data_IF_293255895919
#
_entry.id   IF_293255895919
#
_cell.length_a   1.000
_cell.length_b   1.000
_cell.length_c   1.000
_cell.angle_alpha   90.00
_cell.angle_beta   90.00
_cell.angle_gamma   90.00
#
_symmetry.space_group_name_H-M   'P 1'
#
loop_
_entity.id
_entity.type
_entity.pdbx_description
1 polymer ?
#
# COMPACT_ATOMS: atom_id res chain seq x y z
N UNK A 1 -9.78 6.19 -18.97
CA UNK A 1 -9.12 7.27 -18.02
C UNK A 1 -8.46 5.66 -16.46
N UNK A 2 -7.71 6.16 -16.07
CA UNK A 2 -7.71 4.77 -14.75
C UNK A 2 -7.86 5.51 -13.27
N UNK A 3 -8.63 4.88 -12.54
CA UNK A 3 -9.38 5.86 -11.48
C UNK A 3 -9.17 5.12 -10.09
N UNK A 4 -9.00 5.66 -9.11
CA UNK A 4 -8.88 5.01 -7.82
C UNK A 4 -9.87 4.28 -7.38
N UNK A 5 -9.75 2.83 -7.29
CA UNK A 5 -10.66 1.76 -6.57
C UNK A 5 -10.58 1.53 -5.17
N UNK A 6 -11.87 1.50 -4.69
CA UNK A 6 -11.92 1.46 -3.43
C UNK A 6 -12.20 -0.15 -3.36
N UNK A 7 -11.84 -1.06 -2.90
CA UNK A 7 -11.70 -2.50 -2.69
C UNK A 7 -12.25 -2.94 -0.93
N UNK A 8 -12.87 -3.94 -1.49
CA UNK A 8 -13.17 -4.75 -0.02
C UNK A 8 -13.80 -6.25 -0.05
N UNK A 9 -13.05 -6.51 0.60
CA UNK A 9 -13.02 -8.38 0.87
C UNK A 9 -13.45 -8.39 2.04
N UNK A 10 -13.49 -9.89 2.12
CA UNK A 10 -14.31 -10.65 3.93
C UNK A 10 -13.35 -12.37 3.67
N UNK A 11 -13.58 -12.68 5.02
CA UNK A 11 -13.87 -14.25 4.53
C UNK A 11 -14.55 -14.27 5.64
N UNK A 12 -15.77 -15.74 4.77
CA UNK A 12 -16.83 -16.19 5.65
C UNK A 12 -16.23 -17.03 6.81
N UNK A 13 -17.38 -16.86 7.78
CA UNK A 13 -17.30 -18.65 8.75
C UNK A 13 -16.74 -19.89 8.82
N UNK A 14 -17.09 -19.83 7.07
CA UNK A 14 -15.98 -21.27 6.50
C UNK A 14 -14.69 -20.76 6.15
N UNK A 15 -14.04 -19.68 6.66
CA UNK A 15 -12.44 -18.92 6.06
C UNK A 15 -12.79 -19.17 4.05
N UNK A 16 -13.78 -18.98 3.48
CA UNK A 16 -13.26 -18.90 2.28
C UNK A 16 -13.20 -17.42 2.09
N UNK A 17 -12.73 -16.77 1.21
CA UNK A 17 -12.39 -15.17 0.37
C UNK A 17 -13.21 -15.50 0.01
N UNK A 18 -13.64 -13.66 -0.13
CA UNK A 18 -15.02 -13.12 -0.87
C UNK A 18 -14.46 -11.90 -1.39
N UNK A 19 -14.24 -11.69 -2.44
CA UNK A 19 -14.37 -10.13 -2.71
C UNK A 19 -15.94 -9.30 -3.04
N UNK A 20 -15.86 -8.67 -2.41
CA UNK A 20 -16.83 -7.95 -2.32
C UNK A 20 -17.32 -6.76 -2.70
N UNK A 21 -16.66 -5.64 -3.49
CA UNK A 21 -16.90 -4.87 -3.85
C UNK A 21 -15.66 -4.03 -5.17
N UNK A 22 -15.81 -3.50 -5.98
CA UNK A 22 -14.68 -2.63 -6.46
C UNK A 22 -15.77 -1.26 -7.12
N UNK A 23 -14.99 -0.59 -6.39
CA UNK A 23 -16.17 1.31 -6.43
C UNK A 23 -14.84 2.16 -6.57
N UNK A 24 -15.57 2.84 -8.34
CA UNK A 24 -14.94 3.44 -8.41
C UNK A 24 -15.13 4.74 -7.05
N UNK A 25 -13.89 5.42 -6.37
CA UNK A 25 -14.17 6.34 -6.05
C UNK A 25 -14.68 8.00 -5.98
N UNK A 26 -15.11 8.59 -5.84
CA UNK A 26 -15.82 9.77 -6.03
C UNK A 26 -14.80 10.90 -6.91
N UNK A 27 -15.03 11.97 -7.48
CA UNK A 27 -14.21 12.82 -8.14
C UNK A 27 -13.48 13.67 -7.25
N UNK A 28 -14.27 13.82 -5.91
CA UNK A 28 -13.66 14.72 -4.62
C UNK A 28 -12.95 13.87 -3.92
N UNK A 29 -12.97 13.01 -3.80
CA UNK A 29 -12.47 11.62 -2.65
C UNK A 29 -11.07 11.22 -3.86
N UNK A 30 -11.17 11.32 -5.09
CA UNK A 30 -9.92 10.61 -6.14
C UNK A 30 -8.80 12.56 -6.06
N UNK A 31 -9.79 13.36 -6.08
CA UNK A 31 -8.75 14.53 -5.91
C UNK A 31 -8.57 14.74 -4.67
N UNK A 32 -8.90 14.44 -3.11
CA UNK A 32 -8.25 14.50 -2.19
C UNK A 32 -6.56 13.40 -2.14
N UNK A 33 -7.28 12.58 -2.26
CA UNK A 33 -6.05 11.20 -2.27
C UNK A 33 -5.10 11.92 -3.52
N UNK A 34 -5.37 12.54 -4.54
CA UNK A 34 -4.06 13.37 -5.37
C UNK A 34 -3.28 14.19 -4.72
N UNK A 35 -4.13 15.32 -4.02
CA UNK A 35 -3.75 16.09 -3.15
C UNK A 35 -2.79 15.71 -1.76
N UNK A 36 -3.40 14.88 -1.08
CA UNK A 36 -2.27 13.79 -0.20
C UNK A 36 -1.05 13.86 -0.70
N UNK A 37 -1.17 12.94 -1.81
CA UNK A 37 -0.01 12.31 -2.35
C UNK A 37 1.39 13.71 -3.31
N UNK A 38 0.37 14.33 -3.81
CA UNK A 38 1.25 15.44 -4.49
C UNK A 38 2.06 16.21 -3.27
N UNK A 39 1.36 16.61 -2.10
CA UNK A 39 1.68 17.22 -0.96
C UNK A 39 2.84 16.64 -0.06
N UNK A 40 2.75 15.24 -0.24
CA UNK A 40 3.51 14.55 0.49
C UNK A 40 4.91 14.26 -0.66
N UNK A 41 4.92 14.25 -1.74
CA UNK A 41 6.25 14.43 -2.51
C UNK A 41 6.94 15.89 -2.60
N UNK A 42 6.03 16.87 -2.66
CA UNK A 42 6.42 18.11 -2.60
C UNK A 42 7.28 18.31 -1.45
N UNK A 43 6.51 18.04 0.23
CA UNK A 43 7.15 18.05 1.42
C UNK A 43 8.16 17.53 2.04
N UNK A 44 9.60 18.52 1.93
CA UNK A 44 10.50 18.13 3.31
C UNK A 44 9.97 18.23 4.51
N UNK A 45 9.92 17.03 5.30
CA UNK A 45 9.75 17.66 6.98
C UNK A 45 11.15 17.21 7.78
N UNK A 46 11.86 18.05 8.33
CA UNK A 46 12.74 17.73 9.00
C UNK A 46 12.56 18.06 10.33
N UNK A 47 12.94 16.59 10.89
CA UNK A 47 12.61 16.35 12.53
C UNK A 47 12.90 16.45 13.44
N UNK A 48 12.76 18.07 14.17
CA UNK A 48 13.93 18.41 15.34
C UNK A 48 13.13 17.33 16.77
N UNK A 49 13.82 17.12 17.47
CA UNK A 49 13.86 16.31 18.55
C UNK A 49 12.89 16.59 19.53
N UNK A 50 12.47 17.82 19.26
CA UNK A 50 11.48 18.76 20.51
C UNK A 50 10.65 18.74 19.66
N UNK A 51 10.27 19.16 18.29
CA UNK A 51 9.01 19.61 17.83
C UNK A 51 8.52 18.65 16.47
N UNK A 52 7.05 18.90 16.42
CA UNK A 52 6.51 18.82 15.54
C UNK A 52 7.63 18.98 13.80
N UNK A 53 8.12 18.31 12.85
CA UNK A 53 8.79 19.01 11.88
C UNK A 53 8.58 19.97 11.28
N UNK A 54 9.54 20.78 10.96
CA UNK A 54 9.62 22.23 9.84
C UNK A 54 9.46 21.62 8.34
N UNK A 55 8.27 22.18 8.12
CA UNK A 55 7.80 21.92 6.59
C UNK A 55 8.28 22.51 5.22
N UNK A 56 8.92 22.35 4.62
CA UNK A 56 9.68 22.76 3.44
C UNK A 56 9.18 22.65 2.52
N UNK A 57 9.06 23.26 1.36
CA UNK A 57 8.90 23.11 -0.05
C UNK A 57 9.97 23.31 -0.46
N UNK A 58 10.82 22.61 -1.63
CA UNK A 58 12.20 23.16 -2.87
C UNK A 58 11.55 24.48 -3.81
N UNK A 59 11.84 25.14 -3.75
CA UNK A 59 11.82 26.38 -5.16
C UNK A 59 12.08 26.34 -6.12
N UNK A 60 11.59 26.96 -7.12
CA UNK A 60 12.55 26.78 -8.75
C UNK A 60 14.19 26.94 -8.33
N UNK A 61 14.84 26.65 -7.98
CA UNK A 61 16.20 26.74 -7.71
C UNK A 61 16.60 25.11 -7.22
N UNK A 62 15.91 24.67 -6.05
CA UNK A 62 16.20 23.46 -5.76
C UNK A 62 16.30 23.89 -4.02
N UNK A 63 16.08 25.22 -3.84
CA UNK A 63 16.32 25.10 -2.38
C UNK A 63 15.26 25.07 -0.60
N UNK A 64 15.60 24.90 -0.06
CA UNK A 64 14.19 24.56 0.80
C UNK A 64 13.61 25.89 1.36
N UNK A 65 12.47 26.38 1.16
CA UNK A 65 11.96 27.28 1.70
C UNK A 65 11.00 26.68 2.93
N UNK A 66 10.29 27.55 3.72
CA UNK A 66 9.51 27.33 4.39
C UNK A 66 8.10 27.19 3.72
N UNK A 67 7.49 26.06 3.95
CA UNK A 67 5.79 25.92 3.11
C UNK A 67 5.04 26.60 3.98
N UNK A 68 3.71 26.84 2.84
CA UNK A 68 3.03 27.70 3.01
C UNK A 68 2.11 26.72 3.86
N UNK A 69 0.95 27.57 4.97
CA UNK A 69 0.40 26.92 6.06
C UNK A 69 -0.57 25.79 5.56
N UNK A 70 -0.56 25.61 4.12
CA UNK A 70 -1.63 24.62 3.60
C UNK A 70 -1.29 23.32 3.18
N UNK A 71 0.39 23.54 3.46
CA UNK A 71 1.07 22.28 3.44
C UNK A 71 1.19 21.70 4.89
N UNK A 72 0.85 22.09 6.30
CA UNK A 72 1.47 21.90 7.56
C UNK A 72 0.44 20.86 8.11
N UNK A 73 -0.72 20.63 7.03
CA UNK A 73 -1.88 19.82 7.70
C UNK A 73 -3.57 20.08 7.05
N UNK A 74 -4.15 19.29 6.96
CA UNK A 74 -5.54 19.17 6.20
C UNK A 74 -6.51 19.54 7.19
N UNK A 75 -7.96 19.93 6.72
CA UNK A 75 -9.10 20.74 7.24
C UNK A 75 -10.11 19.63 7.73
N UNK A 76 -11.10 20.02 8.71
CA UNK A 76 -12.23 19.05 8.53
C UNK A 76 -12.79 18.39 7.39
N UNK A 77 -12.98 19.71 6.12
CA UNK A 77 -13.39 19.58 4.70
C UNK A 77 -12.73 18.23 4.13
N UNK A 78 -11.66 17.74 4.55
CA UNK A 78 -10.96 16.95 4.00
C UNK A 78 -10.91 15.81 4.49
N UNK A 79 -11.28 15.61 6.07
CA UNK A 79 -11.74 14.54 6.94
C UNK A 79 -13.38 13.77 6.21
N UNK A 80 -14.23 15.02 5.82
CA UNK A 80 -15.52 14.61 5.54
C UNK A 80 -15.95 14.08 4.10
N UNK A 81 -14.57 14.18 3.27
CA UNK A 81 -14.30 13.82 2.00
C UNK A 81 -14.12 12.39 1.89
N UNK A 82 -13.08 11.60 3.01
CA UNK A 82 -12.92 10.34 3.58
C UNK A 82 -14.02 9.41 4.13
N UNK A 83 -14.75 10.05 4.96
CA UNK A 83 -16.08 9.96 5.68
C UNK A 83 -17.49 9.52 4.88
N UNK A 84 -17.57 10.36 3.84
CA UNK A 84 -18.27 10.31 2.73
C UNK A 84 -18.40 9.01 1.63
N UNK A 85 -17.10 8.96 1.58
CA UNK A 85 -16.73 8.01 0.40
C UNK A 85 -17.27 6.48 1.41
N UNK A 86 -16.03 6.51 2.73
CA UNK A 86 -16.68 5.24 3.42
C UNK A 86 -18.01 5.11 3.66
N UNK A 87 -18.85 5.87 3.52
CA UNK A 87 -20.27 6.07 3.66
C UNK A 87 -21.00 5.32 2.73
N UNK A 88 -20.53 5.71 1.64
CA UNK A 88 -21.14 5.51 -0.17
C UNK A 88 -20.72 4.09 -0.35
N UNK A 89 -19.36 3.24 0.27
CA UNK A 89 -18.96 1.93 0.42
C UNK A 89 -19.94 0.86 1.39
N UNK A 90 -20.06 1.78 2.36
CA UNK A 90 -20.84 0.99 3.02
C UNK A 90 -22.32 0.87 2.59
N UNK A 91 -22.81 1.82 2.08
CA UNK A 91 -24.31 1.87 1.46
C UNK A 91 -24.36 0.94 0.28
N UNK A 92 -23.12 0.86 -0.41
CA UNK A 92 -23.22 -0.56 -1.90
C UNK A 92 -23.19 -1.81 -1.00
N UNK A 93 -22.09 -1.86 -0.07
CA UNK A 93 -21.73 -3.29 0.35
C UNK A 93 -23.45 -3.74 1.21
N UNK A 94 -24.00 -2.75 2.16
CA UNK A 94 -24.91 -2.77 2.46
C UNK A 94 -25.92 -3.29 1.18
N UNK A 95 -26.47 -3.07 0.44
CA UNK A 95 -27.74 -3.11 -0.63
C UNK A 95 -26.96 -4.62 -1.06
N UNK A 96 -25.70 -4.61 -1.39
CA UNK A 96 -24.66 -6.55 -2.17
C UNK A 96 -25.54 -7.18 -1.34
N UNK A 97 -24.88 -6.48 0.09
CA UNK A 97 -25.37 -7.83 1.21
C UNK A 97 -26.68 -8.57 1.99
N UNK A 98 -27.16 -7.50 1.52
CA UNK A 98 -28.49 -7.73 2.06
C UNK A 98 -28.71 -6.72 3.92
N UNK A 99 -27.64 -6.60 4.66
CA UNK A 99 -27.75 -5.89 5.68
C UNK A 99 -25.94 -5.22 5.76
N UNK A 100 -25.84 -4.02 6.76
CA UNK A 100 -24.70 -3.43 7.39
C UNK A 100 -23.71 -4.17 7.73
N UNK A 101 -22.07 -4.44 6.68
CA UNK A 101 -21.07 -4.98 7.32
C UNK A 101 -20.41 -3.90 8.04
N UNK A 102 -19.96 -4.94 9.31
CA UNK A 102 -19.09 -4.09 10.04
C UNK A 102 -17.65 -4.12 9.51
N UNK A 103 -17.46 -2.97 9.38
CA UNK A 103 -16.07 -2.61 8.77
C UNK A 103 -14.95 -2.55 9.51
N UNK A 104 -14.12 -3.89 9.69
CA UNK A 104 -12.77 -4.01 11.02
C UNK A 104 -11.59 -3.96 10.76
N UNK A 105 -11.25 -3.62 9.37
CA UNK A 105 -9.87 -3.14 8.70
C UNK A 105 -10.00 -2.47 7.67
N UNK A 106 -8.78 -1.36 7.58
CA UNK A 106 -8.84 -0.81 6.71
C UNK A 106 -7.73 -0.64 6.47
N UNK A 107 -6.84 -0.20 4.91
CA UNK A 107 -5.86 -0.13 4.52
C UNK A 107 -5.46 1.56 3.95
N UNK A 108 -4.60 1.98 3.85
CA UNK A 108 -3.84 3.24 2.99
C UNK A 108 -2.64 3.03 2.40
N UNK A 109 -3.06 3.90 1.77
CA UNK A 109 -1.79 4.24 0.18
C UNK A 109 -1.01 4.42 0.53
N UNK A 110 0.58 3.56 0.05
CA UNK A 110 1.74 4.19 0.30
C UNK A 110 2.28 5.43 -0.57
N UNK A 111 3.40 6.06 0.00
CA UNK A 111 3.85 7.08 -0.25
C UNK A 111 3.49 8.83 0.01
N UNK A 112 2.36 8.68 0.86
CA UNK A 112 1.88 9.36 2.41
C UNK A 112 3.27 9.33 3.07
N UNK A 113 3.19 10.90 3.23
CA UNK A 113 4.49 11.58 4.07
C UNK A 113 4.00 11.14 5.51
N UNK A 114 4.28 11.75 6.68
CA UNK A 114 3.96 11.50 8.18
C UNK A 114 2.49 12.27 8.12
N UNK A 115 2.17 13.60 7.61
CA UNK A 115 1.40 14.63 7.72
C UNK A 115 -0.09 13.95 6.83
N UNK A 116 0.17 13.33 5.81
CA UNK A 116 -0.79 12.65 4.99
C UNK A 116 -1.03 11.61 5.25
N UNK A 117 -0.22 10.54 6.30
CA UNK A 117 -0.50 9.45 6.88
C UNK A 117 -1.29 9.98 8.16
N UNK A 118 -1.13 10.85 9.15
CA UNK A 118 -1.52 11.02 10.09
C UNK A 118 -3.21 11.51 10.21
N UNK A 119 -2.98 12.07 8.83
CA UNK A 119 -4.77 12.72 8.54
C UNK A 119 -6.01 11.64 7.97
N UNK A 120 -4.99 10.78 7.54
CA UNK A 120 -6.27 9.29 7.14
C UNK A 120 -6.15 8.59 8.40
N UNK A 121 -5.42 8.51 9.05
CA UNK A 121 -5.23 7.59 10.27
C UNK A 121 -6.46 8.45 11.01
N UNK A 122 -6.01 9.66 11.25
CA UNK A 122 -7.31 10.27 12.71
C UNK A 122 -8.80 10.21 12.06
N UNK A 123 -8.64 10.67 10.83
CA UNK A 123 -9.92 10.31 10.26
C UNK A 123 -10.47 8.98 9.92
N UNK A 124 -9.84 8.02 10.16
CA UNK A 124 -10.08 6.36 9.70
C UNK A 124 -10.71 6.37 11.59
N UNK A 125 -9.96 6.25 12.24
CA UNK A 125 -9.73 5.76 13.66
C UNK A 125 -11.51 6.32 14.80
N UNK A 126 -11.09 8.12 14.26
CA UNK A 126 -12.29 9.15 14.62
C UNK A 126 -13.51 9.17 14.00
N UNK A 127 -13.65 8.61 12.96
CA UNK A 127 -14.48 9.02 11.80
C UNK A 127 -16.13 8.26 12.29
N UNK A 128 -16.98 9.13 12.37
CA UNK A 128 -18.36 8.67 12.52
C UNK A 128 -19.10 7.45 11.87
N UNK A 129 -18.14 7.37 10.52
CA UNK A 129 -18.47 6.24 8.99
C UNK A 129 -18.27 4.95 9.56
N UNK A 130 -17.03 4.75 10.52
CA UNK A 130 -16.58 3.18 11.07
C UNK A 130 -16.45 3.12 12.10
N UNK A 131 -17.19 2.82 13.15
CA UNK A 131 -16.54 3.20 14.18
C UNK A 131 -16.47 1.89 14.77
N UNK A 132 -15.99 0.85 14.31
CA UNK A 132 -15.53 -0.47 14.64
C UNK A 132 -14.39 -0.20 14.14
N UNK A 133 -13.32 0.52 13.45
CA UNK A 133 -11.95 1.02 13.24
C UNK A 133 -12.13 2.10 14.73
N UNK A 134 -11.46 1.73 15.43
CA UNK A 134 -11.16 2.67 16.58
C UNK A 134 -9.79 2.43 17.06
N UNK A 135 -9.01 1.75 16.61
CA UNK A 135 -7.98 1.34 16.79
C UNK A 135 -6.63 1.23 16.25
N UNK A 136 -5.34 1.74 16.51
CA UNK A 136 -4.54 2.18 15.33
C UNK A 136 -4.37 0.50 14.77
N UNK A 137 -4.12 -0.72 15.07
CA UNK A 137 -3.60 -1.95 14.28
C UNK A 137 -4.78 -2.20 13.59
N UNK A 138 -6.31 -1.51 12.97
CA UNK A 138 -7.30 -1.90 12.76
C UNK A 138 -6.81 -1.14 10.77
N UNK A 139 -6.13 -0.51 11.14
CA UNK A 139 -5.14 0.67 10.17
C UNK A 139 -3.91 0.17 9.25
N UNK A 140 -3.97 -0.60 8.16
CA UNK A 140 -2.79 -1.21 7.88
C UNK A 140 -2.34 0.24 6.80
N UNK A 141 -0.86 -0.26 6.72
CA UNK A 141 -0.10 -0.11 5.58
C UNK A 141 -0.44 -0.78 4.35
N UNK A 142 0.18 -0.15 3.28
CA UNK A 142 0.29 -0.84 2.07
C UNK A 142 0.91 -2.23 2.36
N UNK A 143 2.58 -1.95 2.65
CA UNK A 143 3.07 -3.64 2.99
C UNK A 143 2.75 -4.37 3.53
N UNK A 144 2.04 -3.86 4.96
CA UNK A 144 1.72 -4.94 5.82
C UNK A 144 0.20 -5.85 5.64
N UNK A 145 -0.74 -5.05 4.66
CA UNK A 145 -1.86 -5.31 3.82
C UNK A 145 -1.36 -6.60 3.33
N UNK A 146 -0.39 -5.73 1.73
CA UNK A 146 0.33 -7.06 0.84
C UNK A 146 0.58 -7.71 1.39
N UNK A 147 1.87 -7.75 2.30
CA UNK A 147 2.01 -9.12 3.04
C UNK A 147 1.11 -10.05 3.20
N UNK A 148 0.12 -9.75 4.25
CA UNK A 148 -0.81 -10.69 4.67
C UNK A 148 -2.02 -11.21 3.72
N UNK A 149 -1.75 -10.54 2.56
CA UNK A 149 -3.14 -11.28 1.54
C UNK A 149 -1.77 -12.22 1.16
N UNK A 150 -1.41 -12.50 1.26
CA UNK A 150 -0.43 -13.50 0.88
C UNK A 150 0.20 -14.72 2.09
N UNK A 151 -0.53 -14.85 3.44
CA UNK A 151 -0.13 -14.99 4.39
C UNK A 151 1.60 -15.30 4.66
N UNK A 152 2.06 -13.84 4.12
CA UNK A 152 3.43 -13.62 4.38
C UNK A 152 3.76 -12.96 5.80
N UNK A 153 2.76 -13.20 6.90
CA UNK A 153 2.56 -12.89 8.30
C UNK A 153 2.72 -13.84 9.65
N UNK A 154 3.00 -15.55 8.47
CA UNK A 154 2.77 -16.20 9.62
C UNK A 154 3.76 -16.99 9.77
N UNK A 155 4.27 -17.14 11.10
CA UNK A 155 6.00 -17.91 11.44
C UNK A 155 5.42 -19.39 11.63
N UNK A 156 4.28 -19.80 11.60
CA UNK A 156 3.97 -21.05 11.84
C UNK A 156 3.58 -22.29 10.54
N UNK A 157 3.04 -21.29 9.44
CA UNK A 157 3.03 -21.81 8.14
C UNK A 157 3.68 -22.82 7.70
N UNK A 158 3.24 -23.74 6.47
CA UNK A 158 3.80 -24.22 5.64
C UNK A 158 4.69 -24.04 4.96
N UNK A 159 5.60 -22.75 4.90
CA UNK A 159 6.61 -22.29 3.83
C UNK A 159 6.40 -21.05 2.84
N UNK A 160 6.86 -20.02 2.87
CA UNK A 160 7.94 -19.50 3.75
C UNK A 160 8.17 -18.88 4.66
N UNK A 161 8.48 -19.35 5.40
CA UNK A 161 8.19 -19.17 7.00
C UNK A 161 9.21 -17.46 7.56
N UNK A 162 8.20 -16.71 7.79
CA UNK A 162 8.87 -15.39 7.85
C UNK A 162 9.45 -15.34 9.37
N UNK A 163 10.84 -13.99 9.32
CA UNK A 163 11.19 -13.98 11.02
C UNK A 163 10.18 -14.05 11.82
N UNK A 164 10.41 -13.72 12.93
CA UNK A 164 9.75 -13.47 14.18
C UNK A 164 10.14 -12.14 14.27
N UNK A 165 11.19 -11.30 13.93
CA UNK A 165 11.68 -10.40 14.25
C UNK A 165 12.51 -9.77 13.01
N UNK A 166 12.24 -8.34 12.68
CA UNK A 166 12.94 -7.88 11.63
C UNK A 166 14.44 -7.35 11.65
N UNK A 167 14.40 -6.92 13.05
CA UNK A 167 15.91 -6.75 13.56
C UNK A 167 17.53 -7.39 14.02
N UNK A 168 16.33 -8.72 14.04
CA UNK A 168 17.32 -10.11 13.95
C UNK A 168 17.95 -11.36 12.25
N UNK A 169 16.73 -11.33 11.78
CA UNK A 169 17.11 -11.92 10.70
C UNK A 169 16.43 -11.37 9.34
N UNK A 170 17.50 -10.18 8.91
CA UNK A 170 17.35 -9.56 7.44
C UNK A 170 16.94 -10.51 6.19
N UNK A 171 17.01 -11.67 6.37
CA UNK A 171 17.45 -12.64 5.26
C UNK A 171 15.83 -12.92 4.55
N UNK A 172 14.62 -12.40 4.88
CA UNK A 172 13.19 -12.52 4.19
C UNK A 172 13.25 -11.20 3.02
N UNK A 173 13.44 -10.95 1.93
CA UNK A 173 13.57 -9.80 1.36
C UNK A 173 11.79 -10.25 0.40
N UNK A 174 11.06 -9.15 -0.05
CA UNK A 174 10.13 -9.06 -0.53
C UNK A 174 9.70 -7.89 -1.49
N UNK A 175 10.11 -7.93 -2.83
CA UNK A 175 10.21 -7.39 -4.20
C UNK A 175 7.89 -6.86 -3.85
N UNK A 176 7.84 -5.97 -3.80
CA UNK A 176 6.68 -5.10 -3.96
C UNK A 176 6.01 -4.44 -5.30
N UNK A 177 5.71 -4.74 -6.45
CA UNK A 177 5.54 -4.02 -7.98
C UNK A 177 4.20 -3.49 -7.69
N UNK A 178 3.18 -2.43 -7.27
CA UNK A 178 2.26 -1.69 -7.43
C UNK A 178 2.16 -0.82 -9.03
N UNK A 179 1.54 -1.34 -9.71
CA UNK A 179 1.11 -0.46 -11.07
C UNK A 179 0.05 0.00 -10.69
N UNK A 180 -0.41 1.44 -9.71
CA UNK A 180 -1.41 1.80 -10.06
C UNK A 180 -1.57 2.91 -10.72
N UNK A 181 -3.06 3.70 -10.49
CA UNK A 181 -3.34 4.62 -11.01
C UNK A 181 -2.49 5.66 -11.84
N UNK A 182 -1.38 6.41 -10.48
CA UNK A 182 -0.74 7.43 -10.56
C UNK A 182 0.62 7.17 -10.54
N UNK A 183 1.22 5.93 -10.80
CA UNK A 183 2.13 5.34 -10.68
C UNK A 183 2.90 4.15 -10.81
N UNK A 184 3.98 3.41 -11.69
CA UNK A 184 4.69 2.25 -11.44
C UNK A 184 5.14 2.30 -10.51
N UNK A 185 5.01 1.85 -8.84
CA UNK A 185 6.12 1.79 -7.97
C UNK A 185 7.03 0.55 -7.56
N UNK A 186 7.84 0.68 -6.84
CA UNK A 186 8.68 -0.69 -6.70
C UNK A 186 9.21 -0.51 -5.45
N UNK A 187 9.05 -1.41 -4.85
CA UNK A 187 9.91 -1.49 -2.98
C UNK A 187 10.30 -2.80 -2.86
N UNK A 188 11.35 -2.69 -2.03
CA UNK A 188 12.27 -4.06 -1.26
C UNK A 188 12.12 -3.69 0.37
N UNK A 189 11.15 -4.50 0.87
CA UNK A 189 11.21 -4.69 2.38
C UNK A 189 11.47 -5.93 2.74
N UNK A 190 12.04 -6.00 4.06
CA UNK A 190 11.95 -7.09 5.10
C UNK A 190 10.81 -6.81 6.17
N UNK A 191 10.49 -8.39 6.05
CA UNK A 191 9.57 -8.83 6.76
C UNK A 191 9.07 -9.01 8.19
N UNK A 192 8.27 -9.39 8.61
CA UNK A 192 8.09 -9.79 9.87
C UNK A 192 6.58 -10.40 10.09
N UNK A 193 6.52 -11.20 11.09
CA UNK A 193 4.92 -11.57 11.63
C UNK A 193 4.11 -10.14 11.99
N UNK A 194 4.85 -8.85 12.15
CA UNK A 194 3.73 -8.06 12.08
C UNK A 194 4.01 -6.61 11.86
N UNK A 195 5.28 -6.57 10.92
CA UNK A 195 5.43 -5.27 10.41
C UNK A 195 6.21 -6.06 9.09
N UNK A 196 6.49 -4.69 7.87
CA UNK A 196 7.19 -4.79 6.87
C UNK A 196 8.06 -3.59 7.13
N UNK A 197 9.12 -3.72 6.91
CA UNK A 197 10.25 -2.59 7.00
C UNK A 197 10.94 -2.48 5.49
N UNK A 198 11.10 -1.35 4.92
CA UNK A 198 11.54 -0.67 3.63
C UNK A 198 12.90 -0.77 3.93
N UNK A 199 14.12 -1.44 2.81
CA UNK A 199 15.19 -1.63 3.37
C UNK A 199 15.82 -0.29 2.37
N UNK A 200 15.84 0.73 3.16
CA UNK A 200 16.75 1.39 3.13
C UNK A 200 15.84 2.81 2.09
N UNK A 201 15.70 4.04 2.00
CA UNK A 201 15.05 4.67 0.96
C UNK A 201 15.53 5.02 -0.28
N UNK A 202 16.20 4.38 -1.08
CA UNK A 202 17.00 4.84 -1.59
C UNK A 202 17.33 3.62 -2.78
N UNK A 203 17.36 4.27 -4.44
CA UNK A 203 17.76 3.42 -5.37
C UNK A 203 18.62 2.28 -5.03
N UNK A 204 18.67 0.91 -5.00
CA UNK A 204 17.49 0.21 -5.53
C UNK A 204 16.52 -0.06 -5.12
N UNK A 205 16.37 0.21 -3.52
CA UNK A 205 15.20 -0.76 -2.97
C UNK A 205 14.17 0.22 -2.86
N UNK A 206 13.68 1.30 -3.34
CA UNK A 206 12.84 2.41 -3.57
C UNK A 206 12.35 3.00 -5.16
N UNK A 207 11.61 2.96 -5.76
CA UNK A 207 11.51 3.35 -6.59
C UNK A 207 9.98 3.88 -7.18
N UNK A 208 10.05 5.00 -8.19
CA UNK A 208 8.22 5.69 -8.44
C UNK A 208 8.41 6.30 -9.61
N UNK A 209 7.74 5.66 -10.72
CA UNK A 209 7.79 5.91 -11.78
C UNK A 209 5.91 6.85 -11.97
N UNK A 210 5.99 7.94 -11.96
CA UNK A 210 4.88 9.22 -12.07
C UNK A 210 4.36 8.73 -13.50
N UNK A 211 5.20 9.26 -14.53
CA UNK A 211 5.00 9.34 -16.00
C UNK A 211 5.07 7.69 -16.69
N UNK A 212 4.92 6.68 -15.70
CA UNK A 212 4.37 5.71 -16.24
C UNK A 212 2.65 5.23 -15.30
N UNK A 213 2.46 5.72 -15.15
CA UNK A 213 1.34 5.50 -14.16
C UNK A 213 0.03 5.03 -15.42
N UNK A 214 -0.68 4.10 -14.47
CA UNK A 214 -2.07 3.59 -15.15
C UNK A 214 -2.57 4.47 -16.28
N UNK A 215 -3.13 5.29 -15.48
CA UNK A 215 -3.59 6.54 -16.29
C UNK A 215 -3.48 7.72 -17.38
N UNK A 216 -2.34 7.68 -17.26
CA UNK A 216 -1.11 8.53 -18.52
C UNK A 216 -1.18 7.73 -19.70
N UNK A 217 -2.33 8.11 -20.98
CA UNK A 217 -2.10 7.34 -21.91
C UNK A 217 -3.43 7.36 -22.96
N UNK A 218 -3.82 7.94 -24.12
CA UNK A 218 -4.45 7.39 -24.99
C UNK A 218 -3.92 5.97 -25.81
N UNK A 219 -4.68 5.02 -26.20
CA UNK A 219 -4.73 3.78 -26.49
C UNK A 219 -3.39 4.23 -27.94
N UNK A 220 -3.06 5.12 -28.20
CA UNK A 220 -2.19 5.44 -29.61
C UNK A 220 -0.93 5.14 -29.17
N UNK A 221 -0.58 5.50 -28.00
CA UNK A 221 0.74 5.78 -27.16
C UNK A 221 0.97 4.35 -26.34
N UNK A 222 0.00 3.16 -26.52
CA UNK A 222 0.36 2.34 -25.64
C UNK A 222 1.84 1.34 -25.77
N UNK A 223 2.12 0.86 -26.92
CA UNK A 223 3.53 0.56 -27.23
C UNK A 223 4.52 1.44 -26.83
N UNK A 224 4.69 1.96 -26.83
CA UNK A 224 5.83 3.29 -26.68
C UNK A 224 6.05 2.89 -24.58
N UNK A 225 4.49 3.27 -24.05
CA UNK A 225 4.27 3.12 -22.74
C UNK A 225 5.04 2.05 -22.07
N UNK A 226 4.60 0.90 -23.33
CA UNK A 226 4.71 -0.73 -22.43
C UNK A 226 5.96 -0.83 -22.88
N UNK A 227 7.16 -0.40 -23.61
CA UNK A 227 8.48 -0.36 -23.70
C UNK A 227 8.57 0.19 -22.43
N UNK A 228 8.49 1.16 -22.62
CA UNK A 228 9.41 1.96 -21.29
C UNK A 228 9.07 1.50 -20.21
N UNK A 229 7.78 0.81 -19.59
CA UNK A 229 7.36 0.16 -18.14
C UNK A 229 8.34 -1.01 -18.39
N UNK A 230 8.37 -1.38 -19.43
CA UNK A 230 9.43 -3.05 -19.63
C UNK A 230 11.27 -2.25 -19.52
N UNK A 231 11.42 -1.32 -19.69
CA UNK A 231 12.90 -0.81 -19.84
C UNK A 231 13.19 -0.23 -18.30
N UNK A 232 11.64 0.28 -17.87
CA UNK A 232 11.94 0.71 -16.11
C UNK A 232 12.32 -0.75 -15.24
N UNK A 233 11.28 -1.85 -15.40
CA UNK A 233 11.57 -3.30 -14.67
C UNK A 233 12.56 -4.01 -15.28
N UNK A 234 13.45 -3.84 -16.35
CA UNK A 234 14.56 -4.32 -16.97
C UNK A 234 16.04 -3.31 -15.77
N UNK A 235 15.96 -1.92 -15.75
CA UNK A 235 16.98 -1.35 -15.07
C UNK A 235 16.65 -1.69 -13.28
N UNK A 236 15.28 -1.77 -13.18
CA UNK A 236 15.10 -1.81 -11.98
C UNK A 236 16.24 -3.60 -11.29
N UNK A 237 15.17 -4.61 -12.06
CA UNK A 237 15.91 -5.94 -11.66
C UNK A 237 17.33 -6.04 -11.80
N UNK A 238 18.14 -5.54 -13.15
CA UNK A 238 19.48 -5.60 -13.00
C UNK A 238 20.12 -4.62 -11.79
N UNK A 239 19.75 -3.82 -11.65
CA UNK A 239 20.69 -3.00 -10.52
C UNK A 239 19.81 -3.86 -9.06
N UNK A 240 19.01 -4.50 -8.68
CA UNK A 240 18.94 -5.45 -7.93
C UNK A 240 19.91 -6.45 -7.80
N UNK A 241 19.90 -7.26 -9.07
CA UNK A 241 20.76 -8.53 -9.58
C UNK A 241 22.44 -8.79 -9.21
N UNK A 242 22.80 -7.35 -9.32
CA UNK A 242 23.89 -6.62 -8.57
C UNK A 242 23.99 -6.95 -7.62
N UNK A 243 23.50 -6.84 -6.88
CA UNK A 243 23.76 -6.68 -5.34
C UNK A 243 23.64 -7.92 -4.67
N UNK A 244 24.08 -8.44 -3.60
CA UNK A 244 24.42 -9.51 -2.64
C UNK A 244 23.22 -9.85 -1.90
N UNK A 245 22.74 -8.79 -1.67
CA UNK A 245 20.81 -9.01 -0.78
C UNK A 245 20.18 -9.36 -2.31
N UNK A 246 20.56 -9.35 -3.23
CA UNK A 246 19.58 -10.12 -4.45
C UNK A 246 19.13 -11.60 -4.38
N UNK A 247 20.31 -12.59 -3.16
CA UNK A 247 19.76 -13.73 -2.56
C UNK A 247 19.08 -14.17 -1.85
N UNK A 248 18.29 -13.14 -1.29
CA UNK A 248 17.58 -13.14 0.30
C UNK A 248 16.32 -12.57 -0.48
N UNK A 249 16.36 -12.56 -1.93
CA UNK A 249 14.39 -12.33 -2.86
C UNK A 249 14.13 -13.23 -2.63
N UNK A 250 12.84 -13.42 -1.35
CA UNK A 250 12.00 -14.37 -1.64
C UNK A 250 10.51 -14.65 -1.79
N UNK A 251 10.20 -13.11 -2.10
CA UNK A 251 8.81 -12.86 -3.07
C UNK A 251 9.18 -11.98 -3.79
N UNK A 252 7.80 -11.96 -4.75
CA UNK A 252 7.72 -10.62 -5.93
C UNK A 252 6.73 -10.37 -5.29
N UNK A 253 5.82 -9.57 -5.17
CA UNK A 253 4.15 -9.21 -5.22
C UNK A 253 3.77 -8.16 -6.56
N UNK A 254 2.80 -8.81 -7.35
CA UNK A 254 2.20 -8.27 -8.36
C UNK A 254 0.42 -7.32 -7.83
N UNK A 255 0.83 -6.01 -7.61
CA UNK A 255 -0.98 -5.04 -7.33
C UNK A 255 -0.69 -4.40 -7.76
N UNK A 256 -2.19 -3.50 -7.71
CA UNK A 256 -2.00 -2.07 -8.41
C UNK A 256 -3.84 -2.06 -9.31
N UNK A 257 -4.03 -0.95 -10.03
CA UNK A 257 -5.49 -0.91 -10.58
C UNK A 257 -5.19 -0.51 -11.77
N UNK A 258 -3.95 -1.08 -13.33
CA UNK A 258 -4.15 -1.23 -14.08
C UNK A 258 -4.79 -2.11 -14.50
N UNK A 259 -5.26 -1.75 -15.78
CA UNK A 259 -5.82 -2.77 -16.61
C UNK A 259 -5.85 -4.88 -16.38
N UNK A 260 -6.41 -5.19 -16.58
CA UNK A 260 -5.60 -6.90 -16.56
C UNK A 260 -4.57 -7.02 -17.75
N UNK A 261 -5.12 -6.12 -18.98
CA UNK A 261 -3.84 -6.64 -20.47
C UNK A 261 -2.30 -5.64 -19.89
N UNK A 262 -2.51 -4.59 -19.08
CA UNK A 262 -1.57 -3.99 -18.03
C UNK A 262 -0.40 -4.72 -17.14
N UNK A 263 -1.27 -5.20 -16.22
CA UNK A 263 -1.37 -6.38 -15.31
C UNK A 263 -0.94 -7.81 -15.82
N UNK A 264 -1.38 -8.03 -16.67
CA UNK A 264 -0.52 -8.90 -17.40
C UNK A 264 0.72 -9.17 -17.98
N UNK A 265 0.87 -8.05 -18.68
CA UNK A 265 2.25 -7.75 -19.49
C UNK A 265 2.97 -7.43 -18.67
N UNK A 266 2.94 -7.07 -17.51
CA UNK A 266 3.86 -6.77 -16.67
C UNK A 266 4.52 -8.03 -15.87
N UNK A 267 3.36 -8.19 -15.29
CA UNK A 267 3.89 -10.14 -14.97
C UNK A 267 4.52 -10.71 -15.71
N UNK A 268 4.10 -10.78 -17.34
CA UNK A 268 5.18 -11.48 -18.36
C UNK A 268 6.49 -10.91 -18.09
N UNK A 269 6.54 -9.89 -18.41
CA UNK A 269 8.01 -8.95 -18.46
C UNK A 269 8.80 -9.22 -17.18
N UNK A 270 8.33 -9.39 -16.08
CA UNK A 270 8.94 -9.83 -14.89
C UNK A 270 9.38 -11.32 -15.16
N UNK A 271 8.51 -12.11 -15.33
CA UNK A 271 8.86 -13.67 -14.87
C UNK A 271 9.73 -13.59 -16.34
N UNK A 272 10.20 -13.16 -17.78
CA UNK A 272 11.38 -13.08 -18.93
C UNK A 272 12.68 -12.38 -18.38
N UNK A 273 12.70 -12.15 -17.17
CA UNK A 273 13.79 -11.25 -16.81
C UNK A 273 14.78 -11.71 -15.73
N UNK A 274 13.58 -12.55 -14.35
CA UNK A 274 13.99 -12.85 -13.49
C UNK A 274 14.69 -13.79 -13.83
N UNK A 275 15.78 -14.85 -12.99
CA UNK A 275 15.81 -16.13 -13.18
C UNK A 275 15.10 -17.39 -13.05
N UNK A 276 15.29 -18.39 -13.99
CA UNK A 276 14.32 -19.78 -13.83
C UNK A 276 14.41 -20.00 -11.99
N UNK A 277 14.72 -20.00 -11.34
CA UNK A 277 14.92 -20.58 -10.09
C UNK A 277 13.94 -19.44 -9.35
N UNK A 278 13.69 -18.09 -9.92
CA UNK A 278 12.78 -16.85 -8.79
C UNK A 278 10.96 -17.00 -9.53
N UNK A 279 10.91 -18.35 -10.54
CA UNK A 279 9.84 -18.27 -11.48
C UNK A 279 8.77 -18.29 -10.22
N UNK A 280 9.15 -19.50 -8.91
CA UNK A 280 8.13 -19.68 -8.22
C UNK A 280 7.90 -18.95 -7.12
N UNK A 281 9.05 -17.59 -6.93
CA UNK A 281 8.96 -16.70 -5.78
C UNK A 281 7.67 -15.06 -6.26
N UNK A 282 7.31 -15.40 -7.66
CA UNK A 282 6.21 -14.67 -8.40
C UNK A 282 5.13 -14.80 -7.73
N UNK A 283 4.58 -14.01 -7.07
CA UNK A 283 2.54 -14.16 -6.43
C UNK A 283 2.08 -13.19 -7.32
N UNK A 284 0.98 -13.79 -7.99
CA UNK A 284 0.13 -13.33 -8.81
C UNK A 284 -1.22 -14.12 -8.95
N UNK A 285 -1.61 -14.84 -7.96
CA UNK A 285 -2.66 -15.54 -7.63
C UNK A 285 -3.70 -14.93 -7.09
N UNK A 286 -3.51 -13.98 -6.83
CA UNK A 286 -4.20 -12.90 -6.42
C UNK A 286 -5.04 -11.54 -7.29
N UNK A 287 -6.22 -11.50 -7.74
CA UNK A 287 -6.59 -10.26 -8.47
C UNK A 287 -5.80 -8.94 -8.18
N UNK A 288 -4.84 -8.68 -8.59
CA UNK A 288 -4.17 -7.56 -8.30
C UNK A 288 -4.41 -6.30 -7.71
N UNK A 289 -6.22 -5.68 -7.93
CA UNK A 289 -6.65 -5.20 -7.75
C UNK A 289 -7.51 -5.01 -6.06
N UNK A 290 -7.13 -5.99 -5.40
CA UNK A 290 -7.98 -6.89 -4.54
C UNK A 290 -6.77 -7.26 -3.84
N UNK A 291 -5.51 -6.99 -3.68
CA UNK A 291 -4.05 -7.46 -2.94
C UNK A 291 -4.54 -7.13 -1.44
N UNK A 292 -4.71 -5.34 -1.17
CA UNK A 292 -4.93 -4.96 0.08
C UNK A 292 -6.22 -5.20 0.62
N UNK A 293 -7.23 -5.23 0.08
CA UNK A 293 -8.44 -5.38 0.77
C UNK A 293 -8.58 -7.23 1.29
N UNK A 294 -7.82 -7.58 0.36
CA UNK A 294 -7.88 -9.31 1.31
C UNK A 294 -6.47 -9.27 2.06
N UNK A 295 -5.17 -8.90 2.03
CA UNK A 295 -4.58 -8.54 3.57
C UNK A 295 -5.23 -7.64 5.00
N UNK A 296 -6.67 -6.55 4.30
CA UNK A 296 -6.92 -6.08 5.16
C UNK A 296 -8.55 -6.96 5.92
N UNK A 297 -9.09 -8.25 4.84
CA UNK A 297 -9.96 -9.09 5.48
C UNK A 297 -9.14 -9.94 6.48
N UNK A 298 -7.99 -10.61 5.80
CA UNK A 298 -6.67 -11.69 6.38
C UNK A 298 -6.76 -11.47 7.82
N UNK A 299 -6.63 -9.97 8.26
CA UNK A 299 -5.88 -8.79 9.61
C UNK A 299 -7.49 -8.93 10.17
N UNK A 300 -8.76 -8.44 9.72
CA UNK A 300 -9.83 -8.82 10.47
C UNK A 300 -10.29 -9.82 10.68
N UNK A 301 -10.09 -11.35 9.95
CA UNK A 301 -9.93 -12.31 10.58
C UNK A 301 -9.57 -12.62 11.65
N UNK A 302 -8.36 -12.73 11.73
CA UNK A 302 -6.99 -12.72 12.83
C UNK A 302 -7.49 -12.09 13.89
N UNK A 303 -8.09 -11.03 13.96
CA UNK A 303 -8.54 -10.08 15.33
C UNK A 303 -9.60 -10.89 15.57
N UNK A 304 -10.50 -11.15 14.49
CA UNK A 304 -11.93 -12.11 15.99
C UNK A 304 -11.33 -13.63 15.62
N UNK A 305 -10.24 -14.04 15.80
CA UNK A 305 -9.63 -15.90 15.91
C UNK A 305 -8.97 -15.83 17.18
N UNK A 306 -7.76 -14.31 17.05
CA UNK A 306 -6.59 -14.29 17.90
C UNK A 306 -7.09 -13.45 19.14
N UNK A 307 -7.94 -12.94 19.44
CA UNK A 307 -7.95 -11.54 20.27
C UNK A 307 -6.65 -11.04 21.12
N UNK A 308 -6.72 -11.90 22.09
CA UNK A 308 -5.38 -11.93 23.05
C UNK A 308 -4.17 -11.43 22.21
N UNK A 309 -3.71 -11.40 20.81
CA UNK A 309 -2.70 -10.91 20.32
C UNK A 309 -2.19 -9.51 20.08
N UNK A 310 -3.59 -8.70 20.72
CA UNK A 310 -3.80 -7.32 20.37
C UNK A 310 -4.34 -7.05 21.93
N UNK A 311 -4.23 -7.62 22.88
CA UNK A 311 -4.72 -7.00 24.09
C UNK A 311 -2.85 -6.50 24.91
N UNK A 312 -2.39 -6.98 24.29
CA UNK A 312 -0.63 -6.37 24.96
C UNK A 312 -0.02 -5.31 24.18
N UNK A 313 -0.62 -4.59 23.24
CA UNK A 313 0.26 -3.68 22.61
C UNK A 313 -0.40 -2.44 23.09
N UNK A 314 -1.20 -2.00 23.88
CA UNK A 314 -1.37 -0.56 24.73
C UNK A 314 -0.25 -0.19 25.47
N UNK A 315 0.67 -0.82 25.82
CA UNK A 315 1.81 -0.59 26.34
C UNK A 315 3.67 -0.24 25.63
N UNK A 316 3.26 -0.32 24.13
CA UNK A 316 4.36 0.21 23.54
C UNK A 316 3.69 1.30 22.30
N UNK A 317 4.41 2.86 22.69
CA UNK A 317 4.33 3.54 21.46
C UNK A 317 5.27 2.76 20.14
N UNK A 318 3.81 2.66 19.59
CA UNK A 318 4.22 2.36 18.47
C UNK A 318 5.21 3.24 17.74
N UNK A 319 6.33 3.36 17.62
CA UNK A 319 7.87 3.89 17.65
C UNK A 319 8.20 3.99 15.70
N UNK A 320 6.62 3.64 14.86
CA UNK A 320 6.72 3.83 13.42
C UNK A 320 5.53 4.51 13.08
N UNK A 321 5.13 5.73 13.64
CA UNK A 321 4.04 6.72 12.73
C UNK A 321 5.04 7.65 12.94
#
# INVERSE_FOLDING_TARGET
>A
MVQLLETAARFTGENKLELLAKIEGSEDYQSHIRKLASHSQERKIIKSRFKFGEVYLRDESGRLVPAPIEYHGYQRKDEDTIDQALRELSSDLSQKLGYLPNITSITIPRGLDYIAKHHMYDTLCDGDSIPQVSQPWQVLGFLDATRSAYDLDNTEGPEPKVPRNIYHDHDFLVLYVDYNAYSLDFWVATIAEFTAGLVGDEPPFSFRHQDLAASYGNDDDSKTKQSRVETAIQQLLADLFSREEAEDLNVIILSGEASPKSMDSLGQTIRKMVPRTWQGIIRDQLDPNFVTAIGAAHRARKFIQRPELWKVQNSHTHDEL
#
